data_IF_357701116759
#
_entry.id   IF_357701116759
#
_cell.length_a   1.000
_cell.length_b   1.000
_cell.length_c   1.000
_cell.angle_alpha   90.00
_cell.angle_beta   90.00
_cell.angle_gamma   90.00
#
_symmetry.space_group_name_H-M   'P 1'
#
loop_
_entity.id
_entity.type
_entity.pdbx_description
1 polymer ?
#
# COMPACT_ATOMS: atom_id res chain seq x y z
N UNK A 1 -34.30 -39.10 -42.44
CA UNK A 1 -34.53 -37.77 -42.03
C UNK A 1 -33.71 -37.24 -41.14
N UNK A 2 -32.70 -37.13 -40.62
CA UNK A 2 -32.39 -36.81 -39.64
C UNK A 2 -32.08 -35.97 -38.95
N UNK A 3 -32.31 -34.92 -38.39
CA UNK A 3 -31.89 -33.82 -38.05
C UNK A 3 -31.06 -33.68 -37.14
N UNK A 4 -29.75 -33.51 -37.97
CA UNK A 4 -28.58 -33.03 -36.72
C UNK A 4 -28.97 -31.34 -35.85
N UNK A 5 -29.26 -31.69 -34.93
CA UNK A 5 -29.12 -30.97 -33.98
C UNK A 5 -27.47 -30.31 -33.27
N UNK A 6 -26.87 -29.51 -33.76
CA UNK A 6 -25.55 -28.46 -33.55
C UNK A 6 -25.89 -27.85 -32.14
N UNK A 7 -25.80 -28.48 -31.14
CA UNK A 7 -25.47 -27.67 -29.93
C UNK A 7 -24.33 -26.97 -30.27
N UNK A 8 -24.29 -25.15 -30.90
CA UNK A 8 -23.29 -24.75 -30.51
C UNK A 8 -22.78 -24.12 -28.66
N UNK A 9 -21.76 -25.13 -28.67
CA UNK A 9 -21.59 -24.45 -27.03
C UNK A 9 -20.36 -23.31 -26.98
N UNK A 10 -21.58 -22.35 -26.71
CA UNK A 10 -20.88 -21.09 -26.74
C UNK A 10 -20.02 -20.73 -25.48
N UNK A 11 -18.78 -21.23 -26.00
CA UNK A 11 -17.61 -21.37 -24.79
C UNK A 11 -17.34 -19.67 -24.14
N UNK A 12 -18.47 -19.50 -23.54
CA UNK A 12 -18.08 -17.92 -22.94
C UNK A 12 -16.98 -17.64 -22.07
N UNK A 13 -15.51 -17.85 -23.32
CA UNK A 13 -14.44 -17.56 -22.14
C UNK A 13 -14.64 -16.08 -21.43
N UNK A 14 -15.61 -16.54 -20.20
CA UNK A 14 -15.58 -15.45 -18.51
C UNK A 14 -13.58 -14.91 -18.71
N UNK A 15 -13.21 -13.55 -19.63
CA UNK A 15 -11.48 -13.13 -19.72
C UNK A 15 -11.86 -13.14 -17.71
N UNK A 16 -11.38 -14.02 -17.18
CA UNK A 16 -11.23 -13.44 -15.48
C UNK A 16 -10.49 -12.12 -15.85
N UNK A 17 -10.85 -11.11 -15.64
CA UNK A 17 -9.60 -10.09 -15.41
C UNK A 17 -8.86 -10.31 -14.02
N UNK A 18 -7.80 -10.59 -14.29
CA UNK A 18 -6.80 -11.29 -13.18
C UNK A 18 -6.50 -9.76 -12.70
N UNK A 19 -6.88 -9.48 -11.51
CA UNK A 19 -5.84 -8.47 -10.89
C UNK A 19 -4.32 -8.80 -10.90
N UNK A 20 -3.58 -8.25 -11.26
CA UNK A 20 -2.43 -8.10 -11.15
C UNK A 20 -2.48 -8.16 -9.11
N UNK A 21 -1.29 -9.17 -8.50
CA UNK A 21 -0.89 -8.88 -7.81
C UNK A 21 1.21 -8.59 -7.78
N UNK A 22 1.38 -7.79 -6.40
CA UNK A 22 2.44 -8.30 -6.13
C UNK A 22 3.12 -9.68 -5.58
N UNK A 23 4.37 -9.67 -6.02
CA UNK A 23 4.84 -11.01 -5.17
C UNK A 23 4.55 -11.12 -3.92
N UNK A 24 4.49 -12.44 -3.61
CA UNK A 24 3.54 -12.92 -1.96
C UNK A 24 4.70 -12.33 -1.00
N UNK A 25 6.05 -12.39 -1.64
CA UNK A 25 7.17 -11.34 -0.75
C UNK A 25 7.58 -10.60 -1.11
N UNK A 26 7.95 -9.35 -0.77
CA UNK A 26 9.08 -8.45 -1.57
C UNK A 26 9.32 -7.29 -0.52
N UNK A 27 10.56 -7.13 -0.89
CA UNK A 27 11.33 -5.75 0.46
C UNK A 27 11.24 -4.70 -1.00
N UNK A 28 11.19 -3.26 -0.39
CA UNK A 28 11.66 -1.87 -1.48
C UNK A 28 11.37 -0.94 -0.38
N UNK A 29 11.87 0.09 -1.16
CA UNK A 29 11.73 1.68 -0.76
C UNK A 29 10.84 2.72 -1.30
N UNK A 30 10.31 3.29 -0.64
CA UNK A 30 9.36 4.32 -1.20
C UNK A 30 9.78 5.74 -0.32
N UNK A 31 9.78 6.89 -1.55
CA UNK A 31 10.25 7.87 -1.35
C UNK A 31 8.03 8.88 -1.99
N UNK A 32 8.07 9.46 -0.79
CA UNK A 32 6.61 10.08 -0.47
C UNK A 32 7.23 11.37 -0.72
N UNK A 33 6.18 12.64 -1.41
CA UNK A 33 6.09 13.73 -1.08
C UNK A 33 4.43 14.20 -1.19
N UNK A 34 3.94 14.44 -0.35
CA UNK A 34 2.44 14.78 -0.49
C UNK A 34 2.35 16.43 0.17
N UNK A 35 0.99 16.87 0.43
CA UNK A 35 0.39 18.16 0.52
C UNK A 35 -1.31 17.67 1.46
N UNK A 36 -1.24 18.60 2.51
CA UNK A 36 -2.73 18.46 2.85
C UNK A 36 -3.21 19.65 3.58
N UNK A 37 -4.65 19.88 3.35
CA UNK A 37 -5.16 21.40 3.83
C UNK A 37 -6.19 20.85 4.76
N UNK A 38 -6.63 21.48 5.66
CA UNK A 38 -7.83 21.50 6.41
C UNK A 38 -8.17 23.03 7.14
N UNK A 39 -9.18 23.24 7.73
CA UNK A 39 -9.87 24.18 8.74
C UNK A 39 -9.10 25.21 9.02
N UNK A 40 -7.52 24.38 9.83
CA UNK A 40 -7.05 25.39 10.59
C UNK A 40 -5.40 24.65 10.42
N UNK A 41 -5.33 23.87 9.96
CA UNK A 41 -3.67 23.44 9.08
C UNK A 41 -3.47 23.12 7.78
N UNK A 42 -2.37 23.34 7.38
CA UNK A 42 -2.29 22.89 6.06
C UNK A 42 -0.19 22.52 5.70
N UNK A 43 -0.09 21.83 5.19
CA UNK A 43 1.19 21.40 5.80
C UNK A 43 1.54 20.46 4.44
N UNK A 44 3.04 19.97 4.01
CA UNK A 44 4.09 19.28 3.35
C UNK A 44 4.27 18.59 3.76
N UNK A 45 4.50 17.42 3.51
CA UNK A 45 5.04 16.32 4.15
C UNK A 45 5.89 15.42 2.92
N UNK A 46 7.19 14.86 3.55
CA UNK A 46 8.24 13.76 2.53
C UNK A 46 8.31 12.70 3.63
N UNK A 47 8.40 11.64 3.37
CA UNK A 47 8.95 10.88 3.86
C UNK A 47 9.96 9.58 2.85
N UNK A 48 10.19 8.82 3.25
CA UNK A 48 11.41 7.92 3.07
C UNK A 48 11.09 6.55 3.77
N UNK A 49 10.71 5.70 3.02
CA UNK A 49 10.20 4.28 4.13
C UNK A 49 10.83 2.98 3.27
N UNK A 50 11.41 2.35 4.23
CA UNK A 50 11.94 0.71 3.55
C UNK A 50 10.85 0.19 4.34
N UNK A 51 10.20 -0.31 3.30
CA UNK A 51 8.99 -1.99 3.49
C UNK A 51 9.25 -3.03 2.76
N UNK A 52 8.94 -4.01 4.05
CA UNK A 52 9.15 -5.43 4.17
C UNK A 52 7.40 -5.85 3.51
N UNK A 53 7.09 -6.31 2.69
CA UNK A 53 5.78 -7.60 2.45
C UNK A 53 5.62 -8.73 2.62
N UNK A 54 4.94 -9.45 3.51
CA UNK A 54 4.76 -10.67 3.85
C UNK A 54 3.11 -11.42 3.58
N UNK A 55 2.26 -11.31 2.15
CA UNK A 55 1.90 -12.10 2.30
C UNK A 55 1.33 -13.33 2.30
N UNK A 56 2.39 -14.04 2.31
CA UNK A 56 2.34 -15.74 2.91
C UNK A 56 1.83 -15.48 4.04
N UNK A 57 2.65 -14.95 5.24
CA UNK A 57 2.53 -14.81 6.95
C UNK A 57 1.90 -13.90 7.06
N UNK A 58 0.75 -13.05 6.32
CA UNK A 58 0.16 -12.39 6.46
C UNK A 58 0.52 -10.70 7.38
N UNK A 59 1.91 -10.09 6.52
CA UNK A 59 2.24 -9.17 8.00
C UNK A 59 2.87 -8.01 6.95
N UNK A 60 3.25 -7.11 7.64
CA UNK A 60 4.03 -5.89 7.15
C UNK A 60 5.00 -5.29 7.87
N UNK A 61 6.16 -5.15 7.22
CA UNK A 61 7.08 -3.80 7.91
C UNK A 61 7.51 -2.98 7.65
N UNK A 62 7.40 -1.69 8.22
CA UNK A 62 8.04 -0.12 7.24
C UNK A 62 8.54 0.33 8.50
N UNK A 63 9.85 1.04 8.00
CA UNK A 63 10.76 1.84 8.53
C UNK A 63 10.67 3.35 7.93
N UNK A 64 9.92 4.27 8.91
CA UNK A 64 9.69 4.78 7.85
C UNK A 64 10.39 6.59 8.73
N UNK A 65 10.93 7.19 7.62
CA UNK A 65 11.87 8.50 8.09
C UNK A 65 10.88 9.65 7.37
N UNK A 66 10.24 10.63 8.39
CA UNK A 66 9.44 11.46 8.24
C UNK A 66 9.95 12.68 8.11
N UNK A 67 9.54 13.69 7.35
CA UNK A 67 9.78 15.23 7.59
C UNK A 67 8.33 16.32 7.23
N UNK A 68 7.79 16.55 8.24
CA UNK A 68 6.32 18.14 7.85
C UNK A 68 7.35 19.21 8.52
N UNK A 69 7.72 20.43 7.50
CA UNK A 69 8.84 21.37 7.90
C UNK A 69 9.74 20.96 8.28
N UNK A 70 9.86 21.77 9.54
CA UNK A 70 11.37 21.08 10.52
C UNK A 70 11.17 20.83 10.92
N UNK A 71 10.14 19.53 11.49
CA UNK A 71 9.90 18.57 12.17
C UNK A 71 10.11 17.48 11.54
N UNK A 72 11.06 16.40 12.21
CA UNK A 72 11.29 15.30 11.42
C UNK A 72 11.05 13.87 12.66
N UNK A 73 10.89 13.00 12.36
CA UNK A 73 10.90 11.58 13.26
C UNK A 73 10.98 10.83 12.30
N UNK A 74 10.89 9.17 13.14
CA UNK A 74 11.35 8.22 12.93
C UNK A 74 10.95 6.54 13.37
N UNK A 75 10.06 5.88 12.29
CA UNK A 75 9.32 5.09 13.23
C UNK A 75 9.17 3.61 12.84
N UNK A 76 9.05 2.88 13.50
CA UNK A 76 8.85 1.24 12.96
C UNK A 76 7.36 1.14 13.47
N UNK A 77 7.02 0.77 11.82
CA UNK A 77 5.17 0.11 11.77
C UNK A 77 5.57 -1.13 11.69
N UNK A 78 4.79 -2.43 12.24
CA UNK A 78 4.37 -3.41 11.92
C UNK A 78 2.97 -3.96 11.99
N UNK A 79 2.69 -4.35 11.21
CA UNK A 79 1.42 -5.40 11.08
C UNK A 79 1.51 -6.97 11.33
N UNK A 80 0.71 -7.14 11.87
CA UNK A 80 0.50 -9.18 12.06
C UNK A 80 -1.03 -9.46 12.24
N UNK A 81 -1.08 -10.78 10.91
CA UNK A 81 -2.81 -10.59 10.95
C UNK A 81 -2.31 -12.27 11.37
N UNK A 82 -3.57 -12.72 12.42
CA UNK A 82 -3.65 -14.39 13.11
C UNK A 82 -4.69 -14.74 13.10
N UNK A 83 -5.74 -15.74 12.77
CA UNK A 83 -6.64 -15.89 12.65
C UNK A 83 -7.84 -14.78 12.12
N UNK A 84 -7.78 -14.26 10.90
CA UNK A 84 -8.23 -13.39 10.45
C UNK A 84 -8.30 -11.48 11.46
N UNK A 85 -7.90 -11.82 12.22
CA UNK A 85 -7.34 -10.24 13.05
C UNK A 85 -5.87 -9.79 13.26
N UNK A 86 -5.80 -8.76 13.07
CA UNK A 86 -4.44 -7.89 12.65
C UNK A 86 -4.71 -6.99 14.01
N UNK A 87 -3.18 -6.61 14.20
CA UNK A 87 -2.65 -5.83 14.94
C UNK A 87 -1.38 -4.91 14.61
N UNK A 88 -1.53 -3.86 14.48
CA UNK A 88 -0.54 -3.04 14.01
C UNK A 88 -0.15 -2.39 15.48
N UNK A 89 1.40 -2.34 15.35
CA UNK A 89 2.32 -1.80 16.68
C UNK A 89 3.07 -0.40 15.73
N UNK A 90 2.95 1.00 16.40
CA UNK A 90 3.93 2.09 16.03
C UNK A 90 4.60 2.19 17.05
N UNK A 91 5.81 2.48 16.63
CA UNK A 91 7.10 2.84 17.45
C UNK A 91 7.59 4.27 17.05
N UNK A 92 7.79 5.12 17.86
CA UNK A 92 8.17 6.45 17.90
C UNK A 92 9.61 6.21 17.96
N UNK A 93 10.66 6.03 17.35
CA UNK A 93 12.23 5.96 17.70
C UNK A 93 13.27 6.93 18.13
N UNK A 94 12.40 7.84 18.42
CA UNK A 94 13.13 8.77 19.10
C UNK A 94 12.50 8.85 20.57
N UNK A 95 11.65 8.76 20.59
CA UNK A 95 10.99 8.64 21.79
C UNK A 95 10.85 7.52 22.78
N UNK A 96 11.31 5.94 22.22
CA UNK A 96 11.23 4.84 22.93
C UNK A 96 9.58 4.53 22.76
N UNK A 97 8.47 4.87 22.56
CA UNK A 97 6.95 4.81 22.58
C UNK A 97 6.21 3.98 21.58
N UNK A 98 5.50 2.97 22.21
CA UNK A 98 4.77 2.32 21.30
C UNK A 98 3.16 2.46 21.37
N UNK A 99 2.92 2.02 20.38
CA UNK A 99 1.22 2.41 20.19
C UNK A 99 0.67 1.11 19.21
N UNK A 100 -0.38 0.55 20.12
CA UNK A 100 -0.94 -0.25 19.09
C UNK A 100 -2.55 -0.16 19.28
N UNK A 101 -2.79 -0.70 17.88
CA UNK A 101 -4.13 -0.74 17.35
C UNK A 101 -4.46 -1.98 16.86
N UNK A 102 -5.88 -2.65 17.13
CA UNK A 102 -6.73 -3.57 16.58
C UNK A 102 -7.03 -3.28 15.26
N UNK A 103 -6.88 -4.39 13.85
CA UNK A 103 -7.02 -4.17 12.83
C UNK A 103 -8.84 -5.12 12.66
N UNK A 104 -9.62 -4.79 12.55
CA UNK A 104 -10.92 -5.82 12.77
C UNK A 104 -11.26 -6.07 11.04
N UNK A 105 -10.10 -5.67 9.98
CA UNK A 105 -10.52 -6.09 8.58
C UNK A 105 -9.02 -7.27 8.55
N UNK A 106 -9.56 -8.35 7.48
CA UNK A 106 -8.47 -9.52 7.14
C UNK A 106 -7.40 -8.75 6.79
N UNK A 107 -6.34 -9.28 6.09
CA UNK A 107 -4.69 -9.00 5.88
C UNK A 107 -5.47 -9.05 4.25
N UNK A 108 -5.09 -7.96 3.48
CA UNK A 108 -5.41 -7.67 2.21
C UNK A 108 -4.46 -8.19 1.23
N UNK A 109 -4.21 -9.29 0.03
CA UNK A 109 -2.88 -8.99 -0.79
C UNK A 109 -2.72 -7.94 -1.61
N UNK A 110 -1.50 -7.55 -1.35
CA UNK A 110 -1.68 -6.05 -2.69
C UNK A 110 -1.56 -6.37 -4.21
N UNK A 111 -2.71 -6.07 -4.57
CA UNK A 111 -3.53 -6.74 -5.68
C UNK A 111 -4.20 -5.34 -6.35
N UNK A 112 -4.15 -4.99 -7.60
CA UNK A 112 -4.63 -4.38 -8.28
C UNK A 112 -6.38 -4.59 -8.28
N UNK A 113 -7.18 -3.58 -7.68
CA UNK A 113 -8.62 -4.22 -7.42
C UNK A 113 -9.68 -4.70 -8.36
N UNK A 114 -10.40 -5.83 -8.80
CA UNK A 114 -11.18 -6.53 -9.47
C UNK A 114 -11.59 -5.12 -10.48
N UNK A 115 -12.57 -3.75 -9.63
CA UNK A 115 -13.14 -2.89 -10.05
C UNK A 115 -12.03 -2.08 -10.82
N UNK A 116 -10.85 -1.89 -10.28
CA UNK A 116 -10.25 -0.81 -10.69
C UNK A 116 -10.50 -1.03 -12.29
N UNK A 117 -9.99 0.97 -13.16
CA UNK A 117 -10.25 1.07 -13.96
C UNK A 117 -8.88 1.17 -15.03
N UNK A 118 -8.28 0.16 -15.42
CA UNK A 118 -7.04 0.38 -16.82
C UNK A 118 -7.56 1.72 -17.33
N UNK A 119 -6.40 2.23 -17.57
CA UNK A 119 -6.44 3.43 -18.21
C UNK A 119 -5.41 3.48 -19.60
N UNK A 120 -4.70 2.21 -19.36
CA UNK A 120 -3.47 1.84 -20.55
C UNK A 120 -1.75 2.20 -20.18
N UNK A 121 -1.31 1.29 -20.72
CA UNK A 121 -0.28 1.07 -20.78
C UNK A 121 0.76 2.27 -21.40
N UNK A 122 2.01 2.97 -20.59
CA UNK A 122 2.80 3.95 -21.23
C UNK A 122 3.77 3.58 -20.99
N UNK A 123 4.87 4.62 -21.28
CA UNK A 123 6.70 4.77 -21.21
C UNK A 123 7.12 5.38 -20.01
N UNK A 124 7.89 5.21 -18.95
CA UNK A 124 8.00 6.25 -17.81
C UNK A 124 8.96 7.07 -18.71
N UNK A 125 9.56 8.45 -18.70
CA UNK A 125 10.74 8.68 -19.49
C UNK A 125 10.94 8.68 -20.98
N UNK A 126 12.32 7.90 -21.71
CA UNK A 126 11.89 8.06 -22.60
C UNK A 126 11.05 7.15 -23.29
N UNK A 127 10.47 7.77 -24.82
CA UNK A 127 9.53 6.30 -25.53
C UNK A 127 10.28 5.66 -26.12
N UNK A 128 9.66 4.27 -25.80
CA UNK A 128 10.04 2.64 -25.37
C UNK A 128 11.12 2.72 -24.40
N UNK A 129 11.60 3.63 -23.43
CA UNK A 129 11.90 2.88 -22.18
C UNK A 129 11.20 2.21 -21.13
N UNK A 130 10.92 2.58 -20.18
CA UNK A 130 10.32 1.92 -18.69
C UNK A 130 9.16 1.97 -19.36
N UNK A 131 8.37 0.48 -19.51
CA UNK A 131 6.87 0.39 -19.68
C UNK A 131 5.97 0.32 -18.27
N UNK A 132 4.76 0.87 -18.67
CA UNK A 132 3.81 0.41 -17.13
C UNK A 132 2.61 0.58 -17.55
N UNK A 133 1.66 -0.07 -16.77
CA UNK A 133 0.28 -0.32 -16.97
C UNK A 133 0.00 0.72 -15.98
N UNK A 134 -1.73 1.75 -15.97
CA UNK A 134 -2.04 2.59 -15.45
C UNK A 134 -3.31 2.17 -15.17
N UNK A 135 -3.63 2.61 -13.46
CA UNK A 135 -4.92 2.15 -13.20
C UNK A 135 -5.67 2.99 -12.39
N UNK A 136 -6.97 3.60 -12.49
CA UNK A 136 -7.45 4.43 -11.51
C UNK A 136 -8.45 3.69 -10.48
N UNK A 137 -7.99 3.75 -9.45
CA UNK A 137 -8.82 3.27 -8.39
C UNK A 137 -9.55 4.15 -7.55
N UNK A 138 -10.88 3.90 -7.38
CA UNK A 138 -11.82 4.73 -6.74
C UNK A 138 -12.57 4.12 -5.61
N UNK A 139 -11.91 4.96 -4.57
CA UNK A 139 -12.87 4.83 -3.03
C UNK A 139 -13.78 5.81 -2.80
N UNK A 140 -14.56 5.43 -1.85
CA UNK A 140 -15.42 6.53 -1.11
C UNK A 140 -15.03 7.24 -1.25
N UNK A 141 -14.22 7.81 -0.14
CA UNK A 141 -13.36 9.49 0.09
C UNK A 141 -11.72 9.13 -0.45
N UNK A 142 -11.14 8.04 -0.92
CA UNK A 142 -9.70 8.12 -1.18
C UNK A 142 -9.73 7.43 -2.55
N UNK A 143 -9.08 7.80 -3.71
CA UNK A 143 -8.76 7.92 -4.83
C UNK A 143 -7.38 7.48 -5.24
N UNK A 144 -6.89 6.40 -5.61
CA UNK A 144 -5.36 6.40 -6.40
C UNK A 144 -5.61 6.24 -7.80
N UNK A 145 -4.54 6.96 -8.18
CA UNK A 145 -3.71 6.25 -9.80
C UNK A 145 -2.61 5.69 -8.95
N UNK A 146 -2.69 4.20 -10.09
CA UNK A 146 -1.19 3.02 -10.13
C UNK A 146 -0.71 3.17 -10.69
N UNK A 147 0.64 3.30 -11.10
CA UNK A 147 1.64 2.67 -12.42
C UNK A 147 2.41 1.54 -11.53
N UNK A 148 1.93 0.13 -12.47
CA UNK A 148 2.38 -0.80 -12.25
C UNK A 148 3.53 -1.68 -13.35
N UNK A 149 4.82 -1.91 -13.25
CA UNK A 149 5.15 -2.77 -14.24
C UNK A 149 4.98 -3.89 -14.23
N UNK A 150 4.09 -4.73 -15.15
CA UNK A 150 3.92 -6.15 -15.41
C UNK A 150 4.70 -7.05 -15.30
N UNK A 151 4.75 -7.91 -14.73
CA UNK A 151 5.90 -9.11 -14.19
C UNK A 151 5.20 -10.22 -15.09
N UNK A 152 6.07 -11.56 -15.50
CA UNK A 152 5.33 -12.38 -15.65
C UNK A 152 4.39 -13.18 -14.72
N UNK A 153 3.51 -14.04 -15.24
CA UNK A 153 2.62 -15.03 -14.58
C UNK A 153 1.73 -14.09 -13.50
N UNK A 154 1.19 -12.89 -14.63
CA UNK A 154 0.48 -11.65 -13.88
C UNK A 154 0.09 -11.17 -12.24
N UNK A 155 1.36 -11.54 -11.87
CA UNK A 155 2.40 -10.18 -11.31
C UNK A 155 2.43 -8.81 -11.61
N UNK A 156 2.57 -8.19 -10.63
CA UNK A 156 3.00 -6.91 -10.77
C UNK A 156 3.50 -6.10 -9.69
N UNK A 157 4.19 -5.21 -10.10
CA UNK A 157 5.24 -4.54 -9.33
C UNK A 157 4.59 -2.81 -9.01
N UNK A 158 4.65 -2.63 -7.93
CA UNK A 158 4.02 -0.67 -7.80
C UNK A 158 5.70 0.01 -7.86
N UNK A 159 4.94 0.88 -9.33
CA UNK A 159 6.32 1.78 -9.94
C UNK A 159 5.88 3.29 -9.33
N UNK A 160 5.05 3.45 -9.53
CA UNK A 160 4.18 5.05 -8.60
C UNK A 160 2.83 4.91 -8.27
N UNK A 161 2.65 5.83 -7.29
CA UNK A 161 1.31 6.04 -6.96
C UNK A 161 0.83 7.33 -6.39
N UNK A 162 0.08 7.75 -7.16
CA UNK A 162 -0.62 9.44 -6.42
C UNK A 162 -2.07 8.77 -5.72
N UNK A 163 -2.29 8.99 -4.33
CA UNK A 163 -3.14 9.15 -3.54
C UNK A 163 -3.53 10.27 -3.55
N UNK A 164 -5.03 10.31 -3.03
CA UNK A 164 -5.66 11.47 -3.15
C UNK A 164 -6.86 11.84 -2.64
N UNK A 165 -7.71 12.69 -2.09
CA UNK A 165 -8.77 12.25 -1.39
C UNK A 165 -9.03 13.36 -0.18
N UNK A 166 -10.17 12.89 0.81
CA UNK A 166 -10.59 13.19 2.27
C UNK A 166 -10.57 12.16 3.45
N UNK A 167 -9.57 12.80 4.27
CA UNK A 167 -9.64 11.96 5.66
C UNK A 167 -10.66 13.00 6.35
N UNK A 168 -11.72 12.27 6.94
CA UNK A 168 -12.15 13.11 7.87
C UNK A 168 -12.70 14.68 7.25
N UNK A 169 -11.76 15.41 7.33
CA UNK A 169 -11.86 17.43 7.54
C UNK A 169 -10.92 17.48 6.98
N UNK A 170 -9.99 16.95 6.47
CA UNK A 170 -8.36 17.36 5.51
C UNK A 170 -8.34 16.37 4.28
N UNK A 171 -8.39 17.64 3.92
CA UNK A 171 -8.13 17.20 1.82
C UNK A 171 -6.79 16.70 1.46
N UNK A 172 -6.46 15.50 1.39
CA UNK A 172 -4.98 15.70 1.20
C UNK A 172 -4.67 14.79 -0.44
N UNK A 173 -3.56 14.91 -0.63
CA UNK A 173 -2.54 14.70 -2.08
C UNK A 173 -0.97 13.88 -1.68
N UNK A 174 -0.95 13.11 -2.43
CA UNK A 174 0.48 12.30 -2.00
C UNK A 174 0.95 11.64 -3.53
N UNK A 175 2.41 11.42 -3.68
CA UNK A 175 2.33 11.09 -4.91
C UNK A 175 3.92 10.22 -3.84
N UNK A 176 3.98 8.89 -4.12
CA UNK A 176 4.41 7.87 -4.31
C UNK A 176 5.80 7.24 -5.19
N UNK A 177 6.71 6.64 -5.00
CA UNK A 177 7.38 6.40 -5.66
C UNK A 177 8.50 5.02 -5.20
N UNK A 178 8.01 3.87 -5.86
CA UNK A 178 8.50 3.20 -5.74
C UNK A 178 10.21 2.54 -6.11
N UNK A 179 11.24 1.94 -4.68
CA UNK A 179 12.82 2.10 -5.23
C UNK A 179 12.98 0.71 -4.80
N UNK A 180 14.08 0.28 -5.64
CA UNK A 180 14.64 -1.02 -5.30
C UNK A 180 13.80 -1.69 -4.99
N UNK A 181 12.61 -2.59 -5.22
CA UNK A 181 11.34 -3.37 -5.18
C UNK A 181 12.58 -4.66 -5.35
N UNK A 182 12.27 -5.60 -4.64
CA UNK A 182 13.18 -7.58 -4.87
C UNK A 182 12.09 -8.08 -4.10
N UNK A 183 11.56 -9.27 -4.90
CA UNK A 183 11.21 -10.28 -4.85
C UNK A 183 11.92 -11.09 -3.20
N UNK A 184 11.38 -11.54 -2.59
CA UNK A 184 11.82 -12.26 -1.67
C UNK A 184 11.71 -11.50 -0.16
N UNK A 185 11.93 -11.77 1.17
CA UNK A 185 12.42 -11.29 2.49
C UNK A 185 13.60 -11.75 3.05
N UNK A 186 14.98 -10.76 2.88
CA UNK A 186 15.85 -11.02 3.26
C UNK A 186 16.43 -11.08 4.57
N UNK A 187 15.68 -10.43 5.58
CA UNK A 187 15.58 -10.50 6.93
C UNK A 187 14.30 -10.47 7.93
N UNK A 188 13.89 -11.76 7.66
CA UNK A 188 12.82 -11.98 8.99
C UNK A 188 12.55 -10.90 10.00
N UNK A 189 13.42 -10.51 10.81
CA UNK A 189 13.63 -9.63 11.98
C UNK A 189 12.96 -8.30 12.02
N UNK A 190 12.59 -8.27 10.59
CA UNK A 190 12.24 -6.47 10.55
C UNK A 190 10.68 -6.84 10.92
N UNK A 191 9.81 -7.73 10.75
CA UNK A 191 8.65 -8.21 11.60
C UNK A 191 9.14 -7.82 12.97
N UNK A 192 9.55 -8.61 13.30
CA UNK A 192 9.55 -8.33 15.24
C UNK A 192 9.13 -7.18 15.71
N UNK A 193 8.08 -7.61 16.99
CA UNK A 193 7.31 -6.71 17.49
C UNK A 193 8.46 -5.96 18.17
N UNK A 194 8.41 -4.35 18.02
CA UNK A 194 9.78 -4.05 19.36
C UNK A 194 9.40 -4.05 20.36
N UNK A 195 10.56 -4.23 21.29
CA UNK A 195 10.33 -4.47 22.86
C UNK A 195 9.31 -3.53 23.79
N UNK A 196 9.41 -2.26 23.44
CA UNK A 196 8.84 -1.24 23.71
C UNK A 196 7.12 -1.39 23.13
N UNK A 197 6.68 -2.24 22.88
CA UNK A 197 5.24 -2.50 22.54
C UNK A 197 4.97 -3.21 23.64
N UNK A 198 5.60 -4.04 24.44
CA UNK A 198 5.58 -5.05 25.59
C UNK A 198 4.83 -3.68 27.11
N UNK A 199 5.15 -2.59 26.73
CA UNK A 199 3.99 -1.84 28.26
C UNK A 199 2.78 -1.00 27.17
N UNK A 200 1.69 -1.36 27.51
CA UNK A 200 0.61 -0.93 26.65
C UNK A 200 0.24 0.65 26.34
N UNK A 201 0.70 1.59 25.37
CA UNK A 201 -0.33 2.29 25.92
C UNK A 201 -1.57 2.38 24.31
N UNK A 202 -2.77 2.92 24.70
CA UNK A 202 -3.79 2.86 23.06
C UNK A 202 -3.60 4.18 22.82
N UNK A 203 -3.73 4.11 21.77
CA UNK A 203 -3.72 5.25 20.55
C UNK A 203 -4.99 6.50 21.12
N UNK A 204 -4.36 7.47 21.47
CA UNK A 204 -5.31 8.70 21.43
C UNK A 204 -5.42 9.17 20.13
N UNK A 205 -6.96 9.95 19.73
CA UNK A 205 -7.48 9.95 19.04
C UNK A 205 -6.93 11.17 18.03
N UNK A 206 -6.23 12.49 18.50
CA UNK A 206 -5.40 13.92 18.27
C UNK A 206 -4.00 12.75 17.79
N UNK A 207 -3.58 11.67 17.81
CA UNK A 207 -2.27 11.12 17.46
C UNK A 207 -2.42 10.01 16.63
N UNK A 208 -3.81 9.87 16.28
CA UNK A 208 -4.36 8.49 14.98
C UNK A 208 -4.34 9.73 13.76
N UNK A 209 -4.29 10.93 14.28
CA UNK A 209 -4.79 11.99 13.19
C UNK A 209 -3.22 12.12 12.00
N UNK A 210 -2.57 12.21 13.06
CA UNK A 210 -1.03 12.33 12.64
C UNK A 210 -0.52 11.42 11.46
N UNK A 211 -1.33 9.84 12.03
CA UNK A 211 -0.61 8.45 11.71
C UNK A 211 -1.36 8.07 10.64
N UNK A 212 -3.18 8.28 10.49
CA UNK A 212 -3.78 7.66 9.44
C UNK A 212 -2.64 7.95 7.81
N UNK A 213 -1.99 8.45 7.63
CA UNK A 213 -0.97 8.63 6.27
C UNK A 213 -0.56 7.67 6.30
N UNK A 214 0.38 7.15 7.05
CA UNK A 214 1.03 5.69 7.50
C UNK A 214 0.63 4.57 7.00
N UNK A 215 -0.50 4.37 6.96
CA UNK A 215 -1.97 2.83 6.91
C UNK A 215 -1.83 3.48 5.29
N UNK A 216 -2.17 4.25 4.67
CA UNK A 216 -2.53 4.00 3.36
C UNK A 216 -1.62 3.91 2.38
N UNK A 217 -0.39 3.50 2.35
CA UNK A 217 1.20 3.39 2.11
C UNK A 217 1.62 1.99 2.01
N UNK A 218 0.69 1.18 3.00
CA UNK A 218 0.77 -0.68 3.33
C UNK A 218 -0.54 -1.25 2.47
#
# INVERSE_FOLDING_TARGET
MAFAQVIMLLCSVVALSTACCTPDQWEGEEATIGGYAGRRRAGLLKEFIAVAYDGTNNRTAAFVDYQNGEHSNKFKIVTRYENGHGKLYVVDLKKGKCWTKSLERPFRKACIPDDAKKIGSYYLGLKDGFKVTGYDIRGRSINAFVSVETLDDNQCVPVTEAVYGKLRKVDFVQTVGFINVVAGIRNETVFDIPKECEKREEFSLAEELSREHYILAI
#
